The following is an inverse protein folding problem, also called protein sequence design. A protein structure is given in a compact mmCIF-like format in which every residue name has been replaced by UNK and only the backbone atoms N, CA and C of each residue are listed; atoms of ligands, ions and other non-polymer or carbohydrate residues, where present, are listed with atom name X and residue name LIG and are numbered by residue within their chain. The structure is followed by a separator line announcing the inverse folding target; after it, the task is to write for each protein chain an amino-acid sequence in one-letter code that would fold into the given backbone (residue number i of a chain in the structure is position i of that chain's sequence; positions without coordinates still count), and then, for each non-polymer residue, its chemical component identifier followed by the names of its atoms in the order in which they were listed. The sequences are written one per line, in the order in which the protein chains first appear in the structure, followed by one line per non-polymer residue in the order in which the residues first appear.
data_IF_966282537729
#
_entry.id   IF_966282537729
#
_cell.length_a   1.000
_cell.length_b   1.000
_cell.length_c   1.000
_cell.angle_alpha   90.00
_cell.angle_beta   90.00
_cell.angle_gamma   90.00
#
_symmetry.space_group_name_H-M   'P 1'
#
loop_
_entity.id
_entity.type
_entity.pdbx_description
1 polymer ?
#
# COMPACT_ATOMS: atom_id res chain seq x y z
N UNK A 1 -7.37 -12.24 19.43
CA UNK A 1 -7.27 -11.44 18.28
C UNK A 1 -7.09 -12.59 17.16
N UNK A 2 -7.90 -12.59 16.04
CA UNK A 2 -8.13 -13.42 14.78
C UNK A 2 -6.89 -12.69 13.85
N UNK A 3 -5.41 -13.74 13.50
CA UNK A 3 -4.79 -13.25 12.87
C UNK A 3 -5.61 -13.84 11.21
N UNK A 4 -6.38 -12.91 10.98
CA UNK A 4 -6.83 -13.28 9.49
C UNK A 4 -5.59 -13.44 8.37
N UNK A 5 -5.11 -14.47 7.98
CA UNK A 5 -4.34 -14.66 6.95
C UNK A 5 -4.94 -14.06 5.63
N UNK A 6 -4.70 -13.02 4.94
CA UNK A 6 -5.33 -12.60 3.83
C UNK A 6 -4.33 -13.81 2.43
N UNK A 7 -5.34 -14.04 1.66
CA UNK A 7 -4.80 -15.25 0.71
C UNK A 7 -4.05 -14.15 -0.27
N UNK A 8 -2.46 -14.11 -0.38
CA UNK A 8 -1.61 -13.32 -1.28
C UNK A 8 -1.32 -14.02 -3.10
N UNK A 9 -2.18 -13.26 -3.24
CA UNK A 9 -1.67 -13.29 -5.12
C UNK A 9 -1.27 -14.29 -5.66
N UNK A 10 -2.18 -15.73 -5.42
CA UNK A 10 -1.97 -16.57 -6.79
C UNK A 10 -2.85 -16.74 -7.42
N UNK A 11 -2.92 -16.85 -8.56
CA UNK A 11 -3.90 -16.95 -9.72
C UNK A 11 -4.89 -18.32 -9.42
N UNK A 12 -4.37 -19.02 -9.18
CA UNK A 12 -5.40 -20.55 -8.45
C UNK A 12 -6.20 -19.82 -7.58
N UNK A 13 -5.70 -19.49 -6.38
CA UNK A 13 -6.58 -19.31 -5.05
C UNK A 13 -7.50 -18.17 -5.35
N UNK A 14 -7.70 -17.60 -6.90
CA UNK A 14 -8.56 -16.91 -7.22
C UNK A 14 -9.87 -17.88 -8.38
N UNK A 15 -9.41 -19.23 -8.26
CA UNK A 15 -10.70 -20.12 -9.17
C UNK A 15 -11.62 -20.55 -7.78
N UNK A 16 -11.58 -20.62 -6.38
CA UNK A 16 -12.20 -21.05 -5.89
C UNK A 16 -13.35 -19.73 -4.65
N UNK A 17 -12.59 -18.22 -5.40
CA UNK A 17 -13.57 -17.18 -5.40
C UNK A 17 -14.53 -16.80 -6.52
N UNK A 18 -14.60 -17.88 -7.77
CA UNK A 18 -15.18 -17.90 -8.51
C UNK A 18 -16.73 -18.30 -8.18
N UNK A 19 -17.10 -19.16 -7.10
CA UNK A 19 -18.11 -19.65 -6.26
C UNK A 19 -18.93 -18.42 -5.32
N UNK A 20 -17.95 -17.58 -5.08
CA UNK A 20 -18.38 -16.74 -4.29
C UNK A 20 -18.25 -15.28 -4.78
N UNK A 21 -17.81 -15.35 -6.20
CA UNK A 21 -17.94 -13.76 -6.70
C UNK A 21 -19.08 -14.37 -7.40
N UNK A 22 -20.32 -15.10 -7.51
CA UNK A 22 -21.64 -15.07 -8.64
C UNK A 22 -22.59 -15.47 -7.15
N UNK A 23 -22.82 -14.03 -6.40
CA UNK A 23 -24.00 -13.98 -5.55
C UNK A 23 -25.38 -14.80 -6.20
N UNK A 24 -25.66 -14.33 -7.43
CA UNK A 24 -26.60 -14.86 -8.42
C UNK A 24 -27.10 -15.75 -8.48
N UNK A 25 -26.05 -16.95 -8.49
CA UNK A 25 -26.24 -18.50 -8.44
C UNK A 25 -27.15 -19.22 -7.20
N UNK A 26 -27.03 -18.28 -6.15
CA UNK A 26 -27.71 -18.68 -4.51
C UNK A 26 -28.73 -17.58 -4.05
N UNK A 27 -29.85 -18.44 -3.72
CA UNK A 27 -31.17 -17.76 -3.93
C UNK A 27 -31.27 -16.81 -3.27
N UNK A 28 -31.11 -15.22 -3.58
CA UNK A 28 -30.98 -14.36 -3.18
C UNK A 28 -32.47 -13.52 -2.47
N UNK A 29 -32.23 -13.19 -1.06
CA UNK A 29 -32.94 -12.51 -0.39
C UNK A 29 -33.52 -10.82 -0.83
N UNK A 30 -34.62 -10.60 -1.01
CA UNK A 30 -34.90 -9.48 -1.56
C UNK A 30 -34.27 -7.93 -0.96
N UNK A 31 -34.06 -8.57 0.28
CA UNK A 31 -33.52 -6.80 1.39
C UNK A 31 -32.46 -6.88 1.32
N UNK A 32 -32.04 -5.59 0.41
CA UNK A 32 -30.73 -5.08 0.45
C UNK A 32 -30.70 -4.35 1.69
N UNK A 33 -29.46 -4.22 2.24
CA UNK A 33 -29.02 -3.23 3.45
C UNK A 33 -27.96 -2.13 3.06
N UNK A 34 -27.90 -1.16 3.48
CA UNK A 34 -26.79 -0.39 3.76
C UNK A 34 -25.68 -0.09 4.94
N UNK A 35 -24.63 -0.48 4.96
CA UNK A 35 -23.75 -0.71 5.48
C UNK A 35 -22.57 0.35 5.43
N UNK A 36 -21.96 1.30 6.73
CA UNK A 36 -20.61 2.19 6.11
C UNK A 36 -19.61 1.82 6.69
N UNK A 37 -18.48 1.48 6.09
CA UNK A 37 -17.49 0.86 6.56
C UNK A 37 -16.11 2.37 6.08
N UNK A 38 -15.26 1.73 7.26
CA UNK A 38 -13.61 2.72 6.97
C UNK A 38 -12.46 1.92 7.81
N UNK A 39 -11.08 2.61 7.47
CA UNK A 39 -9.84 1.78 7.98
C UNK A 39 -10.20 1.95 9.43
N UNK A 40 -9.84 1.16 10.34
CA UNK A 40 -10.32 1.35 12.18
C UNK A 40 -9.63 3.18 12.26
N UNK A 41 -9.92 3.74 13.11
CA UNK A 41 -9.44 5.18 13.99
C UNK A 41 -9.26 5.97 12.21
N UNK A 42 -10.61 5.80 12.04
CA UNK A 42 -10.64 7.10 10.97
C UNK A 42 -11.94 7.81 11.73
N UNK A 43 -11.52 9.33 10.99
CA UNK A 43 -12.80 10.09 11.62
C UNK A 43 -13.80 10.19 11.08
N UNK A 44 -15.17 10.00 11.81
CA UNK A 44 -16.87 9.24 11.53
C UNK A 44 -17.05 9.95 10.15
N UNK A 45 -16.71 10.88 9.73
CA UNK A 45 -17.27 11.68 7.87
C UNK A 45 -16.62 10.95 6.77
N UNK A 46 -15.71 10.36 7.12
CA UNK A 46 -15.20 9.08 6.21
C UNK A 46 -15.63 7.90 5.84
N UNK A 47 -16.30 7.40 5.26
CA UNK A 47 -16.57 6.39 4.81
C UNK A 47 -16.49 5.67 3.47
N UNK A 48 -16.93 4.55 3.17
CA UNK A 48 -17.35 3.71 2.12
C UNK A 48 -19.17 3.26 2.59
N UNK A 49 -19.81 3.77 1.20
CA UNK A 49 -21.37 3.45 1.74
C UNK A 49 -21.73 2.00 0.51
N UNK A 50 -21.61 0.84 1.38
CA UNK A 50 -21.82 -0.66 0.62
C UNK A 50 -23.26 -1.06 0.78
N UNK A 51 -23.75 -1.21 -0.03
CA UNK A 51 -24.80 -2.27 -0.24
C UNK A 51 -24.77 -3.56 -0.52
N UNK A 52 -25.11 -4.39 0.74
CA UNK A 52 -25.36 -6.04 1.05
C UNK A 52 -26.43 -6.80 0.90
N UNK A 53 -26.80 -7.94 0.78
CA UNK A 53 -27.85 -8.35 0.92
C UNK A 53 -27.59 -9.57 1.37
N UNK A 54 -28.73 -10.07 2.20
CA UNK A 54 -28.83 -11.70 2.52
C UNK A 54 -28.54 -12.74 1.62
N UNK A 55 -27.20 -13.95 1.76
CA UNK A 55 -27.44 -14.78 1.38
C UNK A 55 -28.40 -15.85 1.70
N UNK A 56 -29.40 -16.31 1.53
CA UNK A 56 -30.23 -17.65 1.83
C UNK A 56 -29.46 -18.40 2.59
N UNK A 57 -30.46 -18.45 3.56
CA UNK A 57 -29.81 -20.21 4.59
C UNK A 57 -30.00 -21.14 3.83
N UNK A 58 -28.78 -22.11 3.40
CA UNK A 58 -28.49 -23.13 3.08
C UNK A 58 -28.62 -24.16 4.08
N UNK A 59 -29.30 -25.28 4.59
CA UNK A 59 -29.07 -26.56 5.72
C UNK A 59 -27.73 -26.77 5.17
N UNK A 60 -27.23 -27.06 6.39
CA UNK A 60 -25.67 -27.97 5.85
C UNK A 60 -25.81 -28.86 5.54
N UNK A 61 -25.07 -29.04 4.32
CA UNK A 61 -24.99 -30.51 3.44
C UNK A 61 -23.90 -30.99 4.73
N UNK A 62 -24.21 -32.30 5.38
CA UNK A 62 -23.45 -33.16 6.20
C UNK A 62 -24.23 -33.60 7.55
N UNK A 63 -24.71 -34.75 8.45
CA UNK A 63 -24.57 -34.93 9.78
C UNK A 63 -23.58 -34.44 10.44
N UNK A 64 -22.81 -33.61 10.78
CA UNK A 64 -21.99 -33.37 11.34
C UNK A 64 -22.61 -32.15 12.67
N UNK A 65 -23.50 -32.09 13.33
CA UNK A 65 -23.99 -31.89 14.48
C UNK A 65 -23.49 -32.24 15.65
N UNK A 66 -22.28 -32.01 15.88
CA UNK A 66 -21.52 -32.00 16.64
C UNK A 66 -21.99 -31.17 17.97
N UNK A 67 -22.64 -31.52 19.15
CA UNK A 67 -23.20 -30.60 20.15
C UNK A 67 -21.71 -29.69 20.70
N UNK A 68 -22.54 -28.47 20.67
CA UNK A 68 -21.16 -27.41 21.51
C UNK A 68 -22.49 -26.90 22.23
N UNK A 69 -22.94 -27.27 23.92
CA UNK A 69 -23.26 -26.61 24.77
C UNK A 69 -23.17 -25.22 24.53
N UNK A 70 -24.78 -24.80 24.72
CA UNK A 70 -25.05 -23.55 25.72
C UNK A 70 -24.17 -22.57 25.24
N UNK A 71 -23.95 -21.81 24.49
CA UNK A 71 -23.48 -20.49 23.70
C UNK A 71 -24.28 -20.40 22.45
N UNK A 72 -25.47 -19.77 22.61
CA UNK A 72 -25.51 -19.13 20.88
C UNK A 72 -24.74 -17.85 20.64
N UNK A 73 -23.60 -18.31 19.64
CA UNK A 73 -22.56 -16.92 19.13
C UNK A 73 -24.16 -16.60 18.22
N UNK A 74 -24.04 -15.45 18.04
CA UNK A 74 -24.98 -15.08 17.02
C UNK A 74 -25.04 -15.30 15.53
N UNK A 75 -25.52 -15.92 14.66
CA UNK A 75 -25.20 -16.55 13.74
C UNK A 75 -25.35 -15.42 12.60
N UNK A 76 -24.80 -14.24 12.58
CA UNK A 76 -24.99 -13.29 11.98
C UNK A 76 -23.68 -12.99 11.17
N UNK A 77 -23.26 -13.81 10.98
CA UNK A 77 -21.78 -14.18 10.84
C UNK A 77 -21.46 -14.36 8.85
N UNK A 78 -22.23 -15.74 8.56
CA UNK A 78 -22.16 -15.68 7.28
C UNK A 78 -22.90 -15.96 6.12
N UNK A 79 -23.86 -14.70 5.94
CA UNK A 79 -25.27 -14.81 5.13
C UNK A 79 -24.96 -13.34 4.53
N UNK A 80 -24.26 -12.46 4.75
CA UNK A 80 -23.98 -10.92 3.69
C UNK A 80 -23.19 -11.36 2.03
N UNK A 81 -23.76 -10.82 1.41
CA UNK A 81 -22.80 -10.23 0.04
C UNK A 81 -23.38 -8.80 0.01
N UNK A 82 -22.12 -8.31 -0.67
CA UNK A 82 -21.77 -6.89 -1.69
C UNK A 82 -23.06 -7.23 -2.94
N UNK A 83 -24.22 -6.06 -3.43
CA UNK A 83 -25.01 -6.17 -4.15
C UNK A 83 -24.24 -6.02 -5.32
N UNK A 84 -23.42 -5.48 -5.47
CA UNK A 84 -22.73 -5.09 -6.62
C UNK A 84 -21.08 -4.71 -6.77
N UNK A 85 -20.15 -5.67 -6.82
CA UNK A 85 -19.00 -5.51 -6.51
C UNK A 85 -18.34 -3.82 -7.55
N UNK A 86 -19.05 -4.04 -9.02
CA UNK A 86 -18.64 -2.50 -9.37
C UNK A 86 -18.84 -1.49 -8.57
N UNK A 87 -20.28 -1.36 -7.83
CA UNK A 87 -20.17 -0.33 -7.04
C UNK A 87 -19.05 0.19 -5.81
N UNK A 88 -18.80 -1.27 -5.41
CA UNK A 88 -18.06 -1.39 -4.27
C UNK A 88 -16.45 -0.93 -4.95
N UNK A 89 -16.60 -1.40 -5.86
CA UNK A 89 -14.92 -0.60 -6.56
C UNK A 89 -14.93 1.18 -6.91
N UNK A 90 -15.98 1.39 -7.19
CA UNK A 90 -16.41 2.81 -7.48
C UNK A 90 -16.44 3.54 -5.91
N UNK A 91 -17.21 2.88 -4.75
CA UNK A 91 -16.55 3.46 -3.16
C UNK A 91 -15.38 3.07 -3.06
N UNK A 92 -14.33 2.58 -3.67
CA UNK A 92 -12.94 2.82 -3.08
C UNK A 92 -12.26 3.58 -4.02
N UNK A 93 -12.86 3.73 -4.97
CA UNK A 93 -11.79 5.02 -5.77
C UNK A 93 -12.15 6.28 -4.89
N UNK A 94 -13.28 6.59 -4.63
CA UNK A 94 -13.85 7.68 -4.00
C UNK A 94 -12.96 7.49 -2.49
N UNK A 95 -13.25 6.69 -1.90
CA UNK A 95 -12.26 6.56 -0.59
C UNK A 95 -11.25 6.94 -0.64
N UNK A 96 -10.21 6.26 -1.65
CA UNK A 96 -8.73 6.60 -1.45
C UNK A 96 -8.67 8.12 -2.02
N UNK A 97 -9.82 8.94 -2.94
CA UNK A 97 -8.89 9.91 -3.54
C UNK A 97 -9.47 11.14 -2.17
N UNK A 98 -10.26 10.74 -1.35
CA UNK A 98 -11.08 11.36 -0.13
C UNK A 98 -9.88 11.32 0.93
N UNK A 99 -9.53 10.26 1.03
CA UNK A 99 -8.60 9.84 2.52
C UNK A 99 -7.36 10.22 1.83
N UNK A 100 -6.44 10.51 0.92
CA UNK A 100 -5.48 10.72 0.51
C UNK A 100 -5.00 12.05 1.73
N UNK A 101 -5.12 13.05 1.40
CA UNK A 101 -5.15 14.18 1.93
C UNK A 101 -4.68 13.66 3.40
N UNK A 102 -5.32 13.73 4.22
CA UNK A 102 -5.44 12.98 5.62
C UNK A 102 -4.39 11.88 5.98
N UNK A 103 -3.95 10.42 5.04
CA UNK A 103 -3.04 10.06 5.24
C UNK A 103 -1.70 10.41 4.96
N UNK A 104 -1.46 11.67 3.93
CA UNK A 104 -0.49 12.00 4.11
C UNK A 104 0.14 12.63 5.45
N UNK A 105 -0.56 13.74 5.70
CA UNK A 105 -0.47 14.37 7.21
C UNK A 105 -0.14 13.23 8.56
N UNK A 106 -0.28 12.20 8.37
CA UNK A 106 -0.27 11.10 9.37
C UNK A 106 0.66 9.83 9.23
N UNK A 107 1.02 9.91 8.12
CA UNK A 107 2.21 8.42 7.90
C UNK A 107 3.22 8.83 6.98
N UNK A 108 3.82 10.10 6.98
CA UNK A 108 4.75 10.65 6.50
C UNK A 108 6.28 11.33 7.55
N UNK A 109 5.67 10.71 9.49
CA UNK A 109 6.62 11.48 10.07
C UNK A 109 6.91 13.16 9.87
N UNK A 110 8.35 13.53 10.57
CA UNK A 110 8.22 14.67 10.58
C UNK A 110 7.91 15.31 9.45
N UNK A 111 7.16 16.92 9.50
CA UNK A 111 7.01 18.32 8.30
C UNK A 111 8.96 18.41 7.59
N UNK A 112 9.52 18.22 8.21
CA UNK A 112 11.25 18.61 7.98
C UNK A 112 11.54 17.13 7.72
N UNK A 113 11.28 16.65 7.42
CA UNK A 113 12.39 14.86 6.72
C UNK A 113 11.98 14.46 5.29
N UNK A 114 12.56 14.23 4.99
CA UNK A 114 12.54 13.41 3.40
C UNK A 114 11.24 13.29 2.66
N UNK A 115 10.91 12.37 3.82
CA UNK A 115 9.33 11.46 3.16
C UNK A 115 8.64 12.40 2.92
N UNK A 116 8.53 13.33 4.40
CA UNK A 116 7.19 14.53 4.20
C UNK A 116 7.17 15.37 3.14
N UNK A 117 8.87 15.55 2.88
CA UNK A 117 9.02 16.53 1.69
C UNK A 117 8.63 16.49 0.29
N UNK A 118 9.20 15.05 0.30
CA UNK A 118 9.62 14.36 -1.22
C UNK A 118 7.85 14.22 -1.74
N UNK A 119 6.78 13.94 -1.13
CA UNK A 119 5.56 13.31 -0.89
C UNK A 119 4.72 14.50 -0.83
N UNK A 120 4.94 15.53 -0.29
CA UNK A 120 4.67 17.08 -0.35
C UNK A 120 4.79 18.36 -1.75
N UNK A 121 5.97 17.41 -2.44
CA UNK A 121 6.70 18.11 -4.23
C UNK A 121 5.42 17.42 -4.39
N UNK A 122 5.52 16.42 -4.77
CA UNK A 122 4.53 15.26 -5.62
C UNK A 122 3.25 15.75 -5.34
N UNK A 123 2.48 15.67 -4.26
CA UNK A 123 1.18 16.25 -4.46
C UNK A 123 0.93 18.04 -5.24
N UNK A 124 2.02 18.81 -4.87
CA UNK A 124 1.89 19.98 -5.53
C UNK A 124 2.45 19.94 -6.95
N UNK A 125 3.34 18.98 -7.36
CA UNK A 125 3.31 18.65 -8.57
C UNK A 125 1.96 18.21 -9.66
N UNK A 126 1.02 16.93 -8.45
CA UNK A 126 0.30 16.27 -9.55
C UNK A 126 -0.86 17.71 -9.79
N UNK A 127 -1.02 18.52 -8.52
CA UNK A 127 -2.07 19.49 -8.62
C UNK A 127 -2.02 21.29 -9.32
N UNK A 128 -0.27 21.26 -9.80
CA UNK A 128 0.28 22.24 -10.33
C UNK A 128 -0.83 22.71 -11.91
N UNK A 129 -0.79 23.60 -12.65
CA UNK A 129 -1.86 23.34 -13.83
C UNK A 129 -0.58 23.61 -15.18
N UNK A 130 0.55 24.27 -14.64
CA UNK A 130 1.88 24.33 -15.58
C UNK A 130 2.59 23.16 -15.72
N UNK A 131 2.29 22.10 -15.05
CA UNK A 131 2.66 20.77 -15.02
C UNK A 131 1.87 19.91 -16.44
N UNK A 132 2.99 19.48 -17.36
CA UNK A 132 2.38 18.64 -18.40
C UNK A 132 1.67 17.83 -17.91
N UNK A 133 0.19 17.46 -18.56
CA UNK A 133 -0.63 16.65 -18.57
C UNK A 133 0.18 15.12 -18.14
N UNK A 134 0.85 14.48 -18.80
CA UNK A 134 1.36 13.52 -18.36
C UNK A 134 1.68 13.06 -17.06
N UNK A 135 2.68 14.16 -17.01
CA UNK A 135 3.62 14.16 -15.35
C UNK A 135 2.24 14.20 -14.48
N UNK A 136 1.07 15.18 -14.49
CA UNK A 136 0.12 15.18 -13.20
C UNK A 136 -0.76 13.91 -13.86
N UNK A 137 -0.71 13.22 -15.18
CA UNK A 137 -1.71 11.57 -14.77
C UNK A 137 -0.84 11.08 -14.00
N UNK A 138 0.18 10.81 -14.21
CA UNK A 138 1.42 9.78 -13.51
C UNK A 138 1.07 9.70 -12.58
N UNK A 139 1.28 10.63 -11.42
CA UNK A 139 1.50 11.10 -10.02
C UNK A 139 0.24 10.80 -9.70
N UNK A 140 -1.17 11.31 -9.94
CA UNK A 140 -2.06 11.02 -9.78
C UNK A 140 -2.62 9.19 -9.43
N UNK A 141 -1.59 8.18 -10.61
CA UNK A 141 -2.01 7.13 -10.98
C UNK A 141 -0.81 6.65 -9.49
N UNK A 142 0.03 7.23 -9.19
CA UNK A 142 1.17 6.68 -8.11
C UNK A 142 0.27 6.99 -7.09
N UNK A 143 -0.29 8.16 -6.55
CA UNK A 143 -0.85 8.50 -5.48
C UNK A 143 -1.97 7.31 -5.30
N UNK A 144 -2.97 7.01 -5.99
CA UNK A 144 -3.74 5.92 -6.22
C UNK A 144 -3.38 4.93 -5.38
N UNK A 145 -2.16 4.57 -6.40
CA UNK A 145 -1.64 3.31 -6.23
C UNK A 145 -0.82 2.76 -4.40
N UNK A 146 -0.40 4.01 -4.01
CA UNK A 146 -0.18 4.11 -2.84
C UNK A 146 -1.07 3.70 -2.22
N UNK A 147 -1.92 4.63 -1.93
CA UNK A 147 -2.91 4.75 -1.27
C UNK A 147 -3.81 3.16 -0.62
N UNK A 148 -4.10 2.56 -2.04
CA UNK A 148 -4.78 1.49 -2.31
C UNK A 148 -4.11 0.50 -1.88
N UNK A 149 -2.59 0.33 -1.74
CA UNK A 149 -1.78 -0.51 -1.14
C UNK A 149 -1.84 -0.49 0.45
N UNK A 150 -1.78 0.64 0.77
CA UNK A 150 -2.03 0.77 2.61
C UNK A 150 -3.39 0.91 2.84
N UNK A 151 -4.76 0.75 1.92
CA UNK A 151 -5.73 0.10 2.12
C UNK A 151 -5.91 -1.37 2.57
N UNK A 152 -4.88 -2.15 2.10
CA UNK A 152 -4.72 -3.56 1.89
C UNK A 152 -3.77 -4.12 3.16
N UNK A 153 -3.13 -2.79 4.00
CA UNK A 153 -2.12 -3.81 5.37
C UNK A 153 -3.15 -2.94 6.50
N UNK A 154 -4.33 -2.39 6.27
CA UNK A 154 -5.41 -2.08 7.63
C UNK A 154 -6.46 -2.76 7.97
N UNK A 155 -6.79 -3.13 8.53
CA UNK A 155 -8.29 -3.59 8.96
C UNK A 155 -9.58 -2.89 8.78
N UNK A 156 -10.31 -3.13 7.48
CA UNK A 156 -11.63 -2.63 7.14
C UNK A 156 -12.68 -3.38 7.92
N UNK A 157 -13.72 -1.66 8.80
CA UNK A 157 -14.57 -2.27 10.13
C UNK A 157 -15.98 -1.49 9.88
N UNK A 158 -16.71 -2.04 9.84
CA UNK A 158 -17.81 -1.54 9.67
C UNK A 158 -18.04 -0.40 11.02
N UNK A 159 -18.98 0.79 10.63
CA UNK A 159 -19.02 1.81 11.64
C UNK A 159 -20.76 1.63 11.82
N UNK A 160 -20.77 1.23 13.36
CA UNK A 160 -21.86 1.37 13.91
C UNK A 160 -22.43 3.00 13.87
N UNK A 161 -23.88 2.83 13.80
CA UNK A 161 -24.69 4.51 14.30
C UNK A 161 -24.52 4.44 15.87
N UNK A 162 -24.06 5.36 16.50
CA UNK A 162 -24.06 5.19 17.86
C UNK A 162 -24.51 4.27 18.33
N UNK A 163 -23.44 4.15 19.45
CA UNK A 163 -23.49 3.46 21.03
C UNK A 163 -24.92 2.85 21.08
N UNK A 164 -24.58 1.38 21.19
CA UNK A 164 -25.20 0.36 21.68
C UNK A 164 -24.36 -0.58 22.29
N UNK A 165 -23.48 -1.06 23.25
CA UNK A 165 -23.34 -2.07 23.38
C UNK A 165 -24.01 -3.79 23.19
N UNK A 166 -23.70 -4.89 23.29
CA UNK A 166 -24.10 -6.11 23.12
C UNK A 166 -25.40 -6.29 24.16
N UNK A 167 -25.37 -5.59 24.93
CA UNK A 167 -27.23 -5.27 25.50
C UNK A 167 -27.68 -4.08 25.79
N UNK A 168 -27.54 -3.46 24.75
CA UNK A 168 -28.81 -2.33 24.35
C UNK A 168 -27.99 -0.98 25.17
N UNK A 169 -26.96 -1.08 25.61
CA UNK A 169 -26.96 0.52 26.35
C UNK A 169 -25.76 1.43 25.63
N UNK A 170 -26.32 2.73 25.99
CA UNK A 170 -24.92 3.52 25.03
C UNK A 170 -23.63 3.98 25.83
N UNK A 171 -22.33 3.51 24.88
CA UNK A 171 -21.19 3.68 25.35
C UNK A 171 -21.27 5.38 25.69
N UNK A 172 -20.70 5.34 27.16
CA UNK A 172 -20.15 6.62 27.91
C UNK A 172 -19.34 7.84 26.96
N UNK A 173 -18.97 7.51 26.00
CA UNK A 173 -17.86 8.35 25.30
C UNK A 173 -17.76 8.75 24.00
N UNK A 174 -19.10 8.20 23.40
CA UNK A 174 -19.87 9.21 22.44
C UNK A 174 -18.77 8.38 20.92
N UNK A 175 -17.94 7.36 21.07
CA UNK A 175 -16.89 6.89 20.26
C UNK A 175 -17.47 5.52 18.91
N UNK A 176 -17.16 5.83 18.07
CA UNK A 176 -18.04 5.15 16.81
C UNK A 176 -17.41 3.44 17.61
N UNK A 177 -18.45 2.97 17.94
CA UNK A 177 -18.55 1.24 18.08
C UNK A 177 -18.46 0.47 16.68
N UNK A 178 -16.98 -0.02 16.47
CA UNK A 178 -16.33 -0.62 15.22
C UNK A 178 -16.93 -2.37 15.33
N UNK A 179 -17.44 -2.58 14.43
CA UNK A 179 -17.45 -4.12 14.26
C UNK A 179 -17.08 -4.77 13.20
N UNK A 180 -16.67 -5.90 13.56
CA UNK A 180 -15.39 -7.03 12.39
C UNK A 180 -17.06 -6.89 11.35
N UNK A 181 -16.36 -7.14 9.98
CA UNK A 181 -16.83 -7.26 8.76
C UNK A 181 -17.67 -8.76 8.39
N UNK A 182 -18.54 -9.65 8.15
CA UNK A 182 -18.93 -10.31 7.26
C UNK A 182 -17.82 -11.00 6.60
N UNK A 183 -17.35 -12.34 6.69
CA UNK A 183 -16.32 -13.12 5.69
C UNK A 183 -16.28 -12.84 4.17
N UNK A 184 -17.59 -13.13 3.79
CA UNK A 184 -17.66 -12.66 2.38
C UNK A 184 -17.77 -11.75 2.13
N UNK A 185 -17.74 -10.68 3.15
CA UNK A 185 -17.58 -9.07 2.21
C UNK A 185 -16.39 -8.44 2.60
N UNK A 186 -15.62 -9.04 3.76
CA UNK A 186 -14.54 -8.87 3.57
C UNK A 186 -13.45 -9.35 2.42
N UNK A 187 -13.62 -11.15 2.04
CA UNK A 187 -13.52 -11.77 0.67
C UNK A 187 -13.35 -10.46 -0.66
N UNK A 188 -14.58 -10.52 -1.07
CA UNK A 188 -15.09 -9.50 -2.08
C UNK A 188 -14.83 -8.45 -2.24
N UNK A 189 -14.91 -7.29 -1.18
CA UNK A 189 -13.98 -6.25 -0.73
C UNK A 189 -12.37 -6.24 -1.15
N UNK A 190 -11.54 -7.19 -0.53
CA UNK A 190 -10.05 -7.94 -0.90
C UNK A 190 -10.13 -7.86 -2.47
N UNK A 191 -11.09 -8.66 -3.27
CA UNK A 191 -11.11 -9.06 -4.48
C UNK A 191 -11.08 -7.95 -5.23
N UNK A 192 -12.22 -7.34 -5.33
CA UNK A 192 -12.54 -5.71 -5.98
C UNK A 192 -11.06 -4.62 -5.47
N UNK A 193 -10.44 -4.23 -4.27
CA UNK A 193 -9.36 -3.63 -4.06
C UNK A 193 -7.84 -4.30 -4.58
N UNK A 194 -7.43 -5.65 -4.54
CA UNK A 194 -6.30 -6.31 -4.85
C UNK A 194 -6.36 -6.93 -6.61
N UNK A 195 -7.53 -6.95 -6.58
CA UNK A 195 -7.90 -8.44 -8.30
C UNK A 195 -8.01 -7.02 -9.30
N UNK A 196 -8.89 -6.07 -8.68
CA UNK A 196 -9.30 -5.04 -9.66
C UNK A 196 -8.41 -3.61 -9.38
N UNK A 197 -8.46 -3.07 -8.79
CA UNK A 197 -7.63 -1.62 -8.26
C UNK A 197 -6.42 -2.15 -8.92
N UNK A 198 -5.78 -2.35 -7.77
CA UNK A 198 -4.34 -2.43 -7.15
C UNK A 198 -3.61 -3.10 -8.94
N UNK A 199 -4.41 -4.21 -9.92
CA UNK A 199 -3.72 -4.49 -11.06
C UNK A 199 -3.83 -3.75 -11.87
N UNK A 200 -4.88 -3.21 -12.30
CA UNK A 200 -4.63 -1.94 -13.46
C UNK A 200 -3.99 -1.15 -12.82
N UNK A 201 -4.21 -0.03 -11.77
CA UNK A 201 -3.14 0.74 -11.44
C UNK A 201 -2.06 0.94 -11.27
N UNK A 202 -1.32 -0.72 -11.48
CA UNK A 202 -0.08 -1.03 -11.24
C UNK A 202 0.63 -1.15 -12.70
N UNK A 203 -0.31 -1.67 -13.57
CA UNK A 203 0.01 -1.87 -15.06
C UNK A 203 0.14 -0.15 -15.76
N UNK A 204 -0.56 0.78 -15.20
CA UNK A 204 -0.99 1.83 -15.41
C UNK A 204 -0.20 2.83 -15.28
N UNK A 205 0.87 2.74 -13.92
CA UNK A 205 1.91 3.51 -13.39
C UNK A 205 2.88 2.88 -13.88
N UNK A 206 2.95 1.44 -13.75
CA UNK A 206 4.64 1.06 -14.70
C UNK A 206 4.52 1.82 -16.16
N UNK A 207 3.49 1.62 -17.21
CA UNK A 207 3.59 1.61 -18.35
C UNK A 207 3.79 3.68 -18.59
N UNK A 208 3.12 3.98 -17.59
CA UNK A 208 3.34 5.50 -17.63
C UNK A 208 4.86 6.02 -17.37
N UNK A 209 5.90 5.26 -16.00
CA UNK A 209 7.32 5.41 -16.18
C UNK A 209 8.19 5.35 -17.23
N UNK A 210 7.80 3.86 -17.61
CA UNK A 210 8.04 3.56 -19.01
C UNK A 210 8.32 4.34 -20.18
N UNK A 211 7.28 5.25 -20.31
CA UNK A 211 6.97 6.16 -20.98
C UNK A 211 8.22 6.74 -20.88
N UNK A 212 7.78 7.78 -19.52
CA UNK A 212 8.87 8.80 -19.34
C UNK A 212 10.23 8.74 -19.58
N UNK A 213 10.31 7.27 -19.31
CA UNK A 213 11.87 6.88 -19.11
C UNK A 213 12.41 6.71 -20.23
N UNK A 214 11.74 6.27 -21.30
CA UNK A 214 12.38 5.69 -22.67
C UNK A 214 12.06 7.08 -23.42
N UNK A 215 11.19 8.38 -23.22
CA UNK A 215 10.87 9.89 -24.19
C UNK A 215 12.48 10.31 -23.77
N UNK A 216 13.24 9.85 -22.72
CA UNK A 216 14.57 10.53 -22.30
C UNK A 216 14.44 11.97 -22.30
N UNK A 217 13.00 12.94 -22.23
CA UNK A 217 13.34 14.15 -21.84
C UNK A 217 13.56 14.49 -20.79
N UNK A 218 14.97 15.01 -20.34
CA UNK A 218 15.53 15.12 -19.15
C UNK A 218 14.77 15.93 -18.22
N UNK A 219 13.86 17.13 -18.31
CA UNK A 219 12.36 17.58 -18.14
C UNK A 219 11.91 16.38 -17.31
N UNK A 220 11.42 15.16 -17.73
CA UNK A 220 11.22 14.07 -17.00
C UNK A 220 11.51 13.77 -15.61
N UNK A 221 13.53 13.70 -15.23
CA UNK A 221 13.44 13.56 -13.90
C UNK A 221 12.69 13.12 -12.93
N UNK A 222 12.59 14.98 -12.48
CA UNK A 222 11.73 15.13 -11.59
C UNK A 222 10.50 14.22 -11.24
N UNK A 223 10.07 14.22 -11.75
CA UNK A 223 8.74 12.93 -12.16
C UNK A 223 8.89 11.83 -11.51
N UNK A 224 9.78 11.15 -12.77
CA UNK A 224 10.24 9.90 -12.11
C UNK A 224 10.96 9.67 -11.03
N UNK A 225 11.74 10.74 -10.70
CA UNK A 225 12.05 10.47 -8.68
C UNK A 225 11.15 10.84 -7.45
N UNK A 226 10.11 11.21 -8.31
CA UNK A 226 8.67 11.61 -7.51
C UNK A 226 7.93 10.74 -7.00
N UNK A 227 7.76 9.71 -8.19
CA UNK A 227 7.14 8.32 -8.49
C UNK A 227 7.65 7.24 -7.68
N UNK A 228 9.16 7.30 -8.55
CA UNK A 228 9.87 5.82 -7.74
C UNK A 228 9.96 5.91 -6.04
N UNK A 229 10.28 7.00 -5.79
CA UNK A 229 10.29 7.34 -4.17
C UNK A 229 9.37 6.85 -3.83
N UNK A 230 8.00 6.91 -4.00
CA UNK A 230 7.28 7.28 -3.51
C UNK A 230 6.66 5.54 -3.74
N UNK A 231 6.71 4.82 -4.79
CA UNK A 231 6.78 3.40 -4.79
C UNK A 231 7.73 2.74 -3.83
N UNK A 232 9.01 2.83 -3.84
CA UNK A 232 10.19 2.77 -2.84
C UNK A 232 9.63 2.36 -1.62
N UNK A 233 9.50 3.48 -1.03
CA UNK A 233 9.36 4.00 0.20
C UNK A 233 7.72 3.03 0.35
N UNK A 234 6.61 3.37 -0.17
CA UNK A 234 5.56 1.67 -0.19
C UNK A 234 6.37 0.27 0.23
N UNK A 235 7.26 -0.34 -0.39
CA UNK A 235 8.09 -1.13 -0.17
C UNK A 235 8.33 -1.28 0.83
N UNK A 236 9.26 -0.54 1.28
CA UNK A 236 9.87 -0.70 2.88
C UNK A 236 8.71 -0.84 3.85
N UNK A 237 7.21 -0.04 3.68
CA UNK A 237 6.03 -0.40 4.40
C UNK A 237 5.37 -1.36 4.80
N UNK A 238 5.51 -1.72 3.51
CA UNK A 238 4.51 -3.14 3.05
C UNK A 238 5.59 -4.45 4.26
N UNK A 239 7.07 -4.13 3.96
CA UNK A 239 7.42 -5.02 4.74
C UNK A 239 7.62 -5.03 6.10
N UNK A 240 7.92 -3.89 6.88
CA UNK A 240 7.84 -3.51 7.80
C UNK A 240 6.29 -3.99 8.47
N UNK A 241 5.29 -3.67 7.76
CA UNK A 241 3.61 -3.93 8.73
C UNK A 241 3.58 -5.70 8.32
N UNK A 242 4.27 -6.26 7.14
CA UNK A 242 4.56 -8.07 7.64
C UNK A 242 5.31 -8.47 7.97
N UNK A 243 6.33 -8.26 8.34
CA UNK A 243 7.44 -8.74 9.41
C UNK A 243 6.67 -8.73 11.46
N UNK A 244 5.83 -7.50 11.37
CA UNK A 244 5.43 -7.49 12.51
C UNK A 244 4.02 -8.81 12.51
N UNK A 245 3.73 -9.24 11.65
CA UNK A 245 2.34 -10.00 11.22
C UNK A 245 3.24 -12.10 11.27
N UNK A 246 4.14 -11.87 10.82
CA UNK A 246 4.64 -12.95 10.43
C UNK A 246 5.63 -13.79 11.95
N UNK A 247 6.00 -12.63 12.83
CA UNK A 247 6.65 -13.02 14.39
C UNK A 247 5.22 -13.80 14.70
N UNK A 248 4.25 -14.19 14.49
CA UNK A 248 2.68 -14.40 15.37
C UNK A 248 2.66 -15.78 14.84
N UNK A 249 3.37 -16.66 13.42
CA UNK A 249 2.48 -17.52 12.85
C UNK A 249 3.71 -18.21 11.43
N UNK A 250 3.54 -19.54 11.74
CA UNK A 250 5.04 -20.29 11.86
C UNK A 250 4.99 -20.50 9.82
N UNK A 251 3.33 -20.67 9.00
CA UNK A 251 3.15 -20.95 7.95
C UNK A 251 3.26 -19.74 7.03
N UNK A 252 3.11 -19.15 7.66
CA UNK A 252 2.77 -17.63 6.41
C UNK A 252 4.54 -17.25 6.47
N UNK A 253 5.85 -17.46 7.28
CA UNK A 253 7.02 -16.90 7.28
C UNK A 253 7.41 -18.14 6.07
N UNK A 254 7.26 -18.97 5.08
CA UNK A 254 7.20 -19.33 4.22
C UNK A 254 7.21 -18.20 2.98
N UNK A 255 5.79 -18.17 3.15
CA UNK A 255 4.70 -17.06 1.49
C UNK A 255 5.98 -15.80 1.93
N UNK A 256 6.19 -15.37 3.24
CA UNK A 256 6.86 -14.21 3.19
C UNK A 256 8.16 -13.88 2.41
N UNK A 257 9.06 -14.87 2.60
CA UNK A 257 10.56 -15.54 1.65
C UNK A 257 9.94 -14.98 0.37
N UNK A 258 9.22 -15.80 -0.15
CA UNK A 258 9.22 -15.71 -1.18
C UNK A 258 8.58 -14.26 -2.03
N UNK A 259 7.85 -13.55 -1.61
CA UNK A 259 7.14 -12.06 -1.21
C UNK A 259 8.34 -11.27 -1.22
N UNK A 260 9.41 -11.21 -0.27
CA UNK A 260 10.56 -10.73 -0.04
C UNK A 260 11.63 -10.63 -1.27
N UNK A 261 11.87 -11.68 -1.92
CA UNK A 261 12.37 -11.45 -2.76
C UNK A 261 11.86 -10.64 -4.13
N UNK A 262 10.62 -11.17 -4.52
CA UNK A 262 9.97 -10.23 -5.32
C UNK A 262 10.08 -8.66 -5.11
N UNK A 263 9.52 -8.32 -3.76
CA UNK A 263 9.74 -6.89 -3.71
C UNK A 263 10.97 -6.11 -3.88
N UNK A 264 12.34 -7.38 -3.12
CA UNK A 264 13.66 -6.43 -3.93
C UNK A 264 13.97 -6.67 -5.36
N UNK A 265 13.54 -7.80 -5.96
CA UNK A 265 13.82 -7.40 -7.37
C UNK A 265 12.75 -6.36 -8.01
N UNK A 266 11.81 -5.68 -7.28
CA UNK A 266 10.75 -5.03 -7.59
C UNK A 266 11.46 -3.09 -7.69
N UNK A 267 11.95 -3.47 -6.50
CA UNK A 267 12.65 -2.34 -5.87
C UNK A 267 13.91 -2.02 -6.92
N UNK A 268 14.71 -2.73 -7.17
CA UNK A 268 15.87 -3.32 -7.61
C UNK A 268 15.43 -2.60 -9.26
N UNK A 269 14.58 -3.06 -9.97
CA UNK A 269 14.06 -2.88 -11.13
C UNK A 269 13.73 -1.36 -11.63
N UNK A 270 13.04 -0.51 -10.21
CA UNK A 270 12.96 0.70 -10.13
C UNK A 270 13.96 1.47 -10.13
N UNK A 271 15.15 0.95 -9.22
CA UNK A 271 16.66 1.97 -8.97
C UNK A 271 17.06 1.85 -10.24
N UNK A 272 16.90 1.10 -10.97
CA UNK A 272 17.83 0.64 -12.08
C UNK A 272 17.24 1.94 -13.57
N UNK A 273 15.69 1.87 -13.47
CA UNK A 273 15.18 2.17 -14.26
C UNK A 273 15.57 3.80 -14.27
N UNK A 274 15.82 4.67 -12.34
CA UNK A 274 15.84 5.57 -12.26
C UNK A 274 17.57 6.24 -12.41
N UNK A 275 18.74 5.33 -12.25
CA UNK A 275 19.89 5.38 -12.01
C UNK A 275 20.22 5.99 -13.65
N UNK A 276 19.41 4.84 -14.33
CA UNK A 276 19.40 5.17 -15.79
C UNK A 276 18.92 6.48 -16.74
N UNK A 277 18.09 6.44 -16.60
CA UNK A 277 17.68 8.00 -16.67
C UNK A 277 18.44 9.48 -16.36
N UNK A 278 18.99 8.96 -14.61
CA UNK A 278 19.66 10.23 -14.21
C UNK A 278 21.18 10.23 -14.22
N UNK A 279 22.06 9.04 -15.33
CA UNK A 279 23.21 9.00 -15.75
C UNK A 279 23.47 10.15 -16.82
N UNK A 280 24.76 10.47 -15.81
CA UNK A 280 25.08 11.99 -16.32
C UNK A 280 24.79 12.94 -15.70
N UNK A 281 23.78 13.68 -15.10
CA UNK A 281 23.04 14.56 -15.11
C UNK A 281 23.18 14.76 -12.81
N UNK A 282 23.24 13.69 -12.56
CA UNK A 282 22.66 13.42 -10.80
C UNK A 282 22.56 14.37 -9.61
N UNK A 283 21.45 14.88 -10.07
CA UNK A 283 21.05 16.37 -9.19
C UNK A 283 21.10 16.34 -7.80
N UNK A 284 21.16 15.23 -7.22
CA UNK A 284 21.46 14.61 -5.33
C UNK A 284 22.49 14.32 -5.36
N UNK A 285 23.98 14.52 -6.48
CA UNK A 285 24.68 14.30 -5.84
C UNK A 285 25.35 15.58 -5.86
N UNK A 286 26.22 16.30 -4.36
CA UNK A 286 27.17 16.45 -3.95
C UNK A 286 28.89 17.19 -5.14
N UNK A 287 28.42 16.08 -6.53
CA UNK A 287 29.56 16.30 -7.29
C UNK A 287 28.89 17.48 -9.00
N UNK A 288 27.29 17.63 -8.96
CA UNK A 288 26.23 18.35 -9.71
C UNK A 288 26.71 19.35 -9.00
N UNK A 289 27.52 20.45 -10.10
CA UNK A 289 27.36 21.86 -9.50
C UNK A 289 25.93 22.58 -9.60
N UNK A 290 25.93 23.66 -9.06
CA UNK A 290 24.62 24.75 -8.95
C UNK A 290 24.26 25.43 -9.99
N UNK A 291 25.14 25.71 -11.24
CA UNK A 291 25.05 26.33 -12.16
C UNK A 291 24.01 25.28 -13.14
N UNK A 292 24.78 23.79 -13.38
CA UNK A 292 23.96 22.72 -14.33
C UNK A 292 22.88 22.08 -13.41
N UNK A 293 22.49 22.39 -12.22
CA UNK A 293 20.68 22.17 -11.37
C UNK A 293 19.93 23.41 -12.27
N UNK A 294 20.69 24.26 -12.00
CA UNK A 294 19.49 25.61 -12.50
C UNK A 294 19.65 25.40 -13.91
N UNK A 295 20.08 25.09 -14.83
CA UNK A 295 19.83 24.82 -16.07
C UNK A 295 19.16 23.50 -16.42
N UNK A 296 19.14 22.49 -15.30
CA UNK A 296 18.40 21.28 -15.79
C UNK A 296 16.72 21.69 -15.63
N UNK A 297 16.87 22.41 -14.23
CA UNK A 297 15.77 22.98 -13.68
C UNK A 297 14.82 24.10 -14.13
N UNK A 298 15.38 24.67 -15.10
CA UNK A 298 15.42 25.69 -16.02
C UNK A 298 15.09 27.16 -15.32
N UNK A 299 15.51 27.42 -14.15
CA UNK A 299 15.52 28.33 -13.44
C UNK A 299 14.68 27.93 -11.98
N UNK A 300 13.84 27.29 -11.89
CA UNK A 300 12.91 26.65 -10.91
C UNK A 300 13.52 26.65 -9.66
N UNK A 301 13.52 27.87 -8.57
CA UNK A 301 14.46 28.47 -7.88
C UNK A 301 13.66 27.52 -6.60
N UNK A 302 12.13 27.60 -6.36
CA UNK A 302 11.77 26.35 -5.57
C UNK A 302 12.16 24.62 -5.46
N UNK A 303 12.33 24.25 -6.74
CA UNK A 303 12.68 22.72 -7.49
C UNK A 303 14.51 23.45 -6.50
N UNK A 304 15.35 23.86 -7.10
CA UNK A 304 16.55 24.25 -6.46
C UNK A 304 16.52 23.80 -5.01
N UNK A 305 16.03 24.64 -4.19
CA UNK A 305 15.82 24.27 -2.98
C UNK A 305 15.12 23.48 -2.12
N UNK A 306 14.28 22.38 -2.94
CA UNK A 306 13.86 21.36 -2.65
C UNK A 306 15.13 20.30 -2.93
N UNK A 307 16.01 20.56 -3.73
CA UNK A 307 17.00 19.50 -3.98
C UNK A 307 18.49 19.78 -3.26
N UNK A 308 18.36 20.85 -2.84
CA UNK A 308 19.53 21.52 -1.83
C UNK A 308 19.06 20.51 -0.61
N UNK A 309 17.72 20.85 0.23
CA UNK A 309 17.40 20.08 1.26
C UNK A 309 17.54 18.89 1.20
N UNK A 310 16.92 18.23 0.24
CA UNK A 310 17.63 16.94 -0.11
C UNK A 310 18.90 16.08 0.46
N UNK A 311 19.75 17.04 -0.54
CA UNK A 311 21.16 16.98 -0.58
C UNK A 311 21.66 17.10 0.79
N UNK A 312 20.92 17.88 1.53
CA UNK A 312 21.53 18.09 3.01
C UNK A 312 20.66 17.53 4.15
N UNK A 313 19.90 16.71 3.92
CA UNK A 313 19.19 15.74 4.46
C UNK A 313 19.77 14.14 4.23
N UNK A 314 20.40 13.96 3.15
CA UNK A 314 21.21 12.53 2.71
C UNK A 314 22.81 12.65 3.34
N UNK A 315 22.92 14.01 3.22
CA UNK A 315 24.31 14.50 4.42
C UNK A 315 24.37 14.11 5.58
N UNK A 316 23.02 14.59 6.42
CA UNK A 316 23.51 14.26 7.47
C UNK A 316 22.99 12.68 8.06
N UNK A 317 22.28 12.43 7.05
CA UNK A 317 22.12 10.64 7.33
C UNK A 317 22.39 9.70 6.76
N UNK A 318 23.76 10.42 6.31
CA UNK A 318 24.80 9.23 5.25
C UNK A 318 25.26 8.05 5.99
N UNK A 319 25.84 8.06 7.32
CA UNK A 319 25.99 7.13 8.57
C UNK A 319 25.50 5.82 8.51
N UNK A 320 24.13 6.59 8.78
CA UNK A 320 23.01 5.70 9.45
C UNK A 320 22.44 4.74 8.20
N UNK A 321 22.25 5.92 6.74
CA UNK A 321 21.91 4.77 5.85
C UNK A 321 22.67 4.40 5.31
N UNK A 322 23.82 4.09 4.96
CA UNK A 322 25.16 3.35 4.54
C UNK A 322 25.04 2.06 5.37
N UNK A 323 24.72 2.29 6.90
CA UNK A 323 24.79 0.96 8.23
C UNK A 323 23.14 0.07 7.81
N UNK A 324 22.32 0.73 7.43
CA UNK A 324 20.95 0.38 7.10
C UNK A 324 21.36 -1.02 5.44
N UNK A 325 21.89 -0.71 4.87
CA UNK A 325 22.03 -0.85 3.46
C UNK A 325 22.98 -2.24 3.57
N UNK A 326 24.30 -1.76 4.60
CA UNK A 326 25.66 -2.72 5.17
C UNK A 326 24.35 -3.98 5.58
N UNK A 327 23.71 -3.52 6.81
CA UNK A 327 23.33 -4.52 7.40
C UNK A 327 21.76 -5.26 6.69
N UNK A 328 21.55 -4.26 5.40
CA UNK A 328 20.44 -4.78 4.97
C UNK A 328 19.39 -4.98 5.57
N UNK A 329 18.95 -4.03 6.32
CA UNK A 329 17.72 -3.89 6.99
C UNK A 329 16.43 -3.48 6.58
N UNK A 330 16.16 -4.87 5.66
CA UNK A 330 15.08 -4.69 4.51
C UNK A 330 13.71 -4.17 5.05
N UNK A 331 13.44 -3.55 6.78
CA UNK A 331 12.41 -3.22 7.14
C UNK A 331 12.41 -1.49 7.31
N UNK A 332 13.71 -1.35 7.32
CA UNK A 332 13.52 0.01 8.01
C UNK A 332 13.09 0.99 6.35
N UNK A 333 12.66 1.98 6.77
CA UNK A 333 11.63 3.04 5.48
C UNK A 333 12.62 3.56 5.15
N UNK A 334 13.76 3.80 5.19
CA UNK A 334 14.80 4.59 4.41
C UNK A 334 16.00 3.20 3.49
N UNK A 335 15.52 2.07 3.80
CA UNK A 335 16.64 0.89 2.98
C UNK A 335 16.47 1.01 1.46
N UNK A 336 15.16 1.35 0.84
CA UNK A 336 15.33 1.36 -0.39
C UNK A 336 15.38 2.82 -1.56
N UNK A 337 14.86 3.62 -0.35
CA UNK A 337 14.71 5.59 -0.76
C UNK A 337 16.32 5.95 -0.65
N UNK A 338 16.95 4.95 0.12
CA UNK A 338 18.45 5.28 0.15
C UNK A 338 19.11 5.48 -1.02
N UNK A 339 18.95 4.24 -1.75
CA UNK A 339 19.57 3.89 -2.91
C UNK A 339 19.42 5.37 -3.95
N UNK A 340 18.00 5.54 -3.82
CA UNK A 340 18.34 6.69 -4.74
C UNK A 340 19.33 7.58 -4.78
N UNK A 341 20.26 7.94 -4.00
CA UNK A 341 21.28 8.99 -3.53
C UNK A 341 22.22 8.20 -3.56
N UNK A 342 22.71 7.14 -3.98
CA UNK A 342 23.85 6.20 -4.25
C UNK A 342 24.20 6.99 -5.54
N UNK A 343 25.41 7.25 -5.73
CA UNK A 343 26.31 7.84 -7.33
C UNK A 343 26.84 6.91 -7.81
N UNK A 344 26.83 5.49 -7.30
CA UNK A 344 27.56 4.27 -7.83
C UNK A 344 26.70 3.19 -7.35
N UNK A 345 25.39 3.42 -7.56
CA UNK A 345 24.00 2.41 -7.40
C UNK A 345 24.70 1.01 -8.13
N UNK A 346 25.00 0.01 -7.40
CA UNK A 346 24.45 -1.54 -8.13
C UNK A 346 23.40 -2.07 -7.36
N UNK A 347 22.95 -2.96 -7.97
CA UNK A 347 21.75 -3.73 -7.62
C UNK A 347 22.13 -4.63 -6.52
N UNK A 348 21.73 -4.27 -5.19
CA UNK A 348 22.00 -5.25 -3.96
C UNK A 348 21.40 -6.61 -4.39
N UNK A 349 22.36 -7.31 -3.91
CA UNK A 349 22.28 -9.02 -4.08
C UNK A 349 21.19 -9.55 -2.99
N UNK A 350 20.43 -9.93 -3.35
CA UNK A 350 19.21 -10.88 -2.84
C UNK A 350 19.76 -11.40 -1.42
N UNK A 351 19.10 -11.63 -0.35
CA UNK A 351 19.37 -12.67 0.75
C UNK A 351 19.85 -13.90 0.54
N UNK A 352 19.32 -14.40 -0.51
CA UNK A 352 19.09 -15.68 -0.59
C UNK A 352 21.00 -15.89 -1.93
N UNK A 353 21.17 -14.77 -2.01
CA UNK A 353 22.46 -14.77 -3.04
C UNK A 353 23.83 -14.55 -2.42
N UNK A 354 23.88 -14.44 -1.12
CA UNK A 354 24.97 -14.42 -0.23
C UNK A 354 25.26 -15.50 0.50
N UNK A 355 26.95 -15.98 0.25
CA UNK A 355 27.34 -16.59 0.79
C UNK A 355 26.90 -16.79 2.09
N UNK A 356 26.42 -18.00 3.03
CA UNK A 356 25.69 -18.02 4.48
C UNK A 356 27.54 -18.35 5.27
N UNK A 357 27.46 -17.55 5.77
CA UNK A 357 28.51 -16.96 6.65
C UNK A 357 28.65 -18.56 7.12
N UNK A 358 29.78 -18.85 7.54
CA UNK A 358 30.08 -19.98 8.52
C UNK A 358 28.66 -20.71 9.53
N UNK A 359 28.23 -21.38 9.54
CA UNK A 359 27.13 -21.57 11.13
C UNK A 359 27.44 -21.56 11.98
N UNK A 360 26.88 -21.01 13.51
CA UNK A 360 27.43 -20.93 14.12
C UNK A 360 27.80 -22.35 15.09
N UNK A 361 27.05 -23.42 14.15
CA UNK A 361 27.47 -24.71 14.35
C UNK A 361 28.72 -25.21 13.93
N UNK A 362 29.61 -24.35 13.45
CA UNK A 362 31.04 -24.36 13.07
C UNK A 362 32.07 -24.06 14.01
N UNK A 363 31.75 -23.12 15.25
CA UNK A 363 32.42 -22.67 15.82
C UNK A 363 32.21 -22.84 17.38
N UNK A 364 32.07 -24.43 17.64
CA UNK A 364 32.06 -24.46 18.86
C UNK A 364 33.32 -26.10 18.56
#
# INVERSE_FOLDING_TARGET
MNCYSRPTGSREAYQGIRTVMNPMARGVSSNVQVIHVSERNTDADTYMELHVQTLGHFPPESDAAAESQGQQVPVLADSYALVSLREAKQQYLQYIQASLGRTLRTSLGRRSGILYQTYLRAYYTMKDDSASQETRHLLVLTFKLWMSIRLSSKPIVMIGAQDVDEHGTPQPDGRPTWTALPPNIVMQLDYVLTGQIQMELREKVLSGLDNMVYKRKQRNWLTIYLATFILLHNLALIKADNGTCTAKCRTERCKHELAAEEYHKSANNLLAHFHFCNNGVQPFSEACPSYRLADLLDGNDDTVKFIQNCRSHVRLHRQHWDAIRRNCQYDDEYFFISQLFDDRWAPHPMESERPRGPSLAQMV
#
